data_IF_313577426106
#
_entry.id   IF_313577426106
#
_cell.length_a   1.000
_cell.length_b   1.000
_cell.length_c   1.000
_cell.angle_alpha   90.00
_cell.angle_beta   90.00
_cell.angle_gamma   90.00
#
_symmetry.space_group_name_H-M   'P 1'
#
loop_
_entity.id
_entity.type
_entity.pdbx_description
1 polymer ?
#
# COMPACT_ATOMS: atom_id res chain seq x y z
N UNK A 1 12.19 16.12 -0.79
CA UNK A 1 12.08 16.67 -1.89
C UNK A 1 13.09 17.46 -1.96
N UNK A 2 14.61 17.33 -2.78
CA UNK A 2 15.67 17.78 -3.55
C UNK A 2 15.34 18.04 -5.19
N UNK A 3 15.28 19.38 -5.50
CA UNK A 3 14.96 19.98 -6.50
C UNK A 3 16.47 19.34 -7.55
N UNK A 4 17.62 19.15 -7.49
CA UNK A 4 18.89 18.20 -8.18
C UNK A 4 18.22 16.87 -8.30
N UNK A 5 17.61 16.21 -8.36
CA UNK A 5 17.30 14.83 -8.39
C UNK A 5 15.97 14.61 -8.87
N UNK A 6 14.86 15.87 -8.83
CA UNK A 6 13.55 15.69 -9.48
C UNK A 6 12.60 14.64 -8.49
N UNK A 7 11.64 13.71 -9.10
CA UNK A 7 10.75 13.01 -7.94
C UNK A 7 11.61 11.42 -8.02
N UNK A 8 12.99 11.09 -8.41
CA UNK A 8 13.46 9.94 -8.68
C UNK A 8 13.46 9.52 -7.16
N UNK A 9 13.83 10.46 -6.07
CA UNK A 9 14.12 10.25 -4.37
C UNK A 9 12.79 9.74 -3.92
N UNK A 10 11.89 10.36 -4.23
CA UNK A 10 10.16 10.27 -4.12
C UNK A 10 10.07 8.41 -4.42
N UNK A 11 10.04 8.16 -5.85
CA UNK A 11 9.69 6.98 -6.24
C UNK A 11 10.20 5.98 -6.22
N UNK A 12 11.50 6.21 -5.52
CA UNK A 12 12.69 5.30 -4.99
C UNK A 12 11.93 4.74 -3.20
N UNK A 13 11.81 5.69 -2.58
CA UNK A 13 10.91 5.30 -1.21
C UNK A 13 9.67 5.33 -1.59
N UNK A 14 8.98 5.67 -2.33
CA UNK A 14 7.64 4.49 -2.21
C UNK A 14 7.94 3.08 -2.80
N UNK A 15 8.96 2.91 -3.89
CA UNK A 15 9.29 1.29 -4.10
C UNK A 15 9.29 0.53 -3.06
N UNK A 16 10.63 1.19 -2.07
CA UNK A 16 11.28 0.77 -0.94
C UNK A 16 9.94 0.29 0.38
N UNK A 17 9.16 1.78 0.48
CA UNK A 17 8.69 1.86 2.03
C UNK A 17 7.16 1.42 1.60
N UNK A 18 6.36 1.35 0.32
CA UNK A 18 5.51 1.29 0.16
C UNK A 18 5.34 -0.18 -0.88
N UNK A 19 6.26 -0.26 -2.43
CA UNK A 19 5.73 -2.03 -2.91
C UNK A 19 6.33 -2.67 -2.61
N UNK A 20 7.14 -2.70 -1.90
CA UNK A 20 8.47 -4.04 -1.71
C UNK A 20 7.59 -4.47 -0.28
N UNK A 21 6.94 -3.77 1.02
CA UNK A 21 6.18 -4.72 2.26
C UNK A 21 4.78 -4.96 1.41
N UNK A 22 4.40 -4.52 0.56
CA UNK A 22 3.13 -4.80 -0.04
C UNK A 22 3.01 -5.99 -0.73
N UNK A 23 4.18 -6.62 -1.54
CA UNK A 23 4.52 -7.27 -2.43
C UNK A 23 4.67 -8.70 -1.54
N UNK A 24 5.43 -8.03 -0.53
CA UNK A 24 5.77 -9.61 0.96
C UNK A 24 4.19 -10.17 1.35
N UNK A 25 3.28 -9.11 1.82
CA UNK A 25 2.30 -9.08 2.06
C UNK A 25 1.31 -10.10 1.07
N UNK A 26 1.18 -9.69 -0.13
CA UNK A 26 0.68 -10.88 -0.83
C UNK A 26 0.74 -12.20 -1.33
N UNK A 27 2.52 -11.90 -1.34
CA UNK A 27 3.23 -13.30 -1.09
C UNK A 27 2.60 -14.44 0.18
N UNK A 28 2.77 -13.76 1.33
CA UNK A 28 2.27 -14.29 2.54
C UNK A 28 0.88 -14.62 2.36
N UNK A 29 0.01 -14.23 1.54
CA UNK A 29 -1.79 -14.39 1.72
C UNK A 29 -2.62 -13.58 2.45
N UNK A 30 -1.88 -12.54 3.11
CA UNK A 30 -2.22 -11.48 4.24
C UNK A 30 -3.12 -10.93 3.03
N UNK A 31 -3.05 -10.33 2.23
CA UNK A 31 -3.49 -9.58 0.60
C UNK A 31 -4.02 -10.36 -0.57
N UNK A 32 -5.63 -10.14 -0.67
CA UNK A 32 -5.56 -11.36 -1.98
C UNK A 32 -5.84 -10.41 -2.84
N UNK A 33 -6.39 -10.83 -3.86
CA UNK A 33 -6.92 -10.23 -5.52
C UNK A 33 -8.24 -10.15 -5.10
N UNK A 34 -8.14 -8.73 -5.60
CA UNK A 34 -9.89 -7.43 -5.23
C UNK A 34 -9.48 -7.18 -3.50
N UNK A 35 -8.89 -7.41 -2.50
CA UNK A 35 -8.92 -6.72 -1.51
C UNK A 35 -8.39 -4.89 -1.92
N UNK A 36 -9.06 -4.13 -1.08
CA UNK A 36 -8.23 -2.59 -1.24
C UNK A 36 -7.73 -2.62 0.00
N UNK A 37 -6.16 -2.09 -0.77
CA UNK A 37 -5.65 -1.84 1.27
C UNK A 37 -5.55 -0.50 1.49
N UNK A 38 -5.50 -0.73 2.78
CA UNK A 38 -5.72 1.07 3.02
C UNK A 38 -4.12 1.00 3.65
N UNK A 39 -3.21 1.75 3.24
CA UNK A 39 -1.69 2.21 3.65
C UNK A 39 -1.91 3.77 4.30
N UNK A 40 -1.66 3.81 5.90
CA UNK A 40 -1.64 4.65 6.25
C UNK A 40 -0.01 4.78 6.81
N UNK A 41 -0.27 6.14 7.94
CA UNK A 41 1.66 6.46 8.62
C UNK A 41 1.21 6.55 10.04
N UNK A 42 1.45 5.51 10.94
CA UNK A 42 1.49 5.65 12.17
C UNK A 42 2.15 5.55 13.26
N UNK A 43 3.09 6.71 13.99
CA UNK A 43 3.94 5.75 14.87
C UNK A 43 5.56 5.77 14.08
N UNK A 44 5.45 6.47 13.20
CA UNK A 44 6.75 6.51 12.33
C UNK A 44 7.01 5.30 11.67
N UNK A 45 5.81 4.50 11.44
CA UNK A 45 5.82 3.02 10.21
C UNK A 45 4.60 3.42 9.26
N UNK A 46 5.01 2.51 8.38
CA UNK A 46 3.58 2.68 7.33
C UNK A 46 3.06 1.32 8.02
N UNK A 47 1.67 1.57 8.06
CA UNK A 47 0.78 0.35 8.39
C UNK A 47 -0.21 -0.03 6.87
N UNK A 48 -0.38 -1.58 6.86
CA UNK A 48 -1.16 -2.11 5.62
C UNK A 48 -1.88 -3.17 6.43
N UNK A 49 -3.66 -1.94 5.99
CA UNK A 49 -5.14 -2.60 6.18
C UNK A 49 -6.05 -3.70 4.91
N UNK A 50 -5.77 -4.56 4.68
CA UNK A 50 -6.62 -4.85 3.58
C UNK A 50 -7.96 -4.73 4.37
N UNK A 51 -9.21 -4.09 2.99
CA UNK A 51 -10.19 -4.35 3.01
C UNK A 51 -10.93 -5.42 2.28
N UNK A 52 -11.68 -5.99 2.63
CA UNK A 52 -12.40 -6.70 1.42
C UNK A 52 -13.47 -5.90 0.50
N UNK A 53 -13.09 -5.36 -0.49
CA UNK A 53 -14.37 -4.69 -0.75
C UNK A 53 -15.30 -5.83 -1.25
N UNK A 54 -16.28 -5.30 -0.48
CA UNK A 54 -17.71 -5.97 -0.64
C UNK A 54 -18.37 -5.10 -1.67
N UNK A 55 -18.35 -5.24 -2.79
CA UNK A 55 -19.15 -4.20 -3.52
C UNK A 55 -20.57 -5.70 -3.52
N UNK A 56 -21.51 -4.56 -3.57
CA UNK A 56 -22.71 -5.13 -3.73
C UNK A 56 -23.55 -5.84 -2.97
N UNK A 57 -24.04 -6.01 -1.71
CA UNK A 57 -24.78 -6.58 -0.97
C UNK A 57 -25.20 -5.14 -0.32
N UNK A 58 -25.85 -4.17 -0.76
CA UNK A 58 -26.56 -2.57 -0.34
C UNK A 58 -26.75 -2.30 -2.03
N UNK A 59 -27.43 -2.80 -2.72
CA UNK A 59 -28.24 -2.64 -3.72
C UNK A 59 -29.50 -3.60 -3.73
N UNK A 60 -30.24 -3.41 -2.77
CA UNK A 60 -31.73 -4.23 -2.57
C UNK A 60 -32.66 -3.22 -2.07
#
# INVERSE_FOLDING_TARGET
YDPTYGARPLRRAIQREVETPLAYKIVAGEIKEGDHVLIDFKDGILTFEPRVEKLSQAAS
#
